data_IF_229029327614
#
_entry.id   IF_229029327614
#
_cell.length_a   1.000
_cell.length_b   1.000
_cell.length_c   1.000
_cell.angle_alpha   90.00
_cell.angle_beta   90.00
_cell.angle_gamma   90.00
#
_symmetry.space_group_name_H-M   'P 1'
#
loop_
_entity.id
_entity.type
_entity.pdbx_description
1 polymer ?
#
# COMPACT_ATOMS: atom_id res chain seq x y z
N UNK A 1 0.36 -13.85 -30.29
CA UNK A 1 0.37 -13.48 -29.25
C UNK A 1 -0.59 -13.59 -28.63
N UNK A 2 -1.05 -14.45 -27.09
CA UNK A 2 -1.56 -15.26 -26.16
C UNK A 2 -2.82 -14.08 -25.88
N UNK A 3 -4.02 -14.36 -26.38
CA UNK A 3 -4.85 -13.14 -25.24
C UNK A 3 -4.88 -12.92 -23.83
N UNK A 4 -5.23 -11.49 -23.72
CA UNK A 4 -5.61 -11.41 -22.44
C UNK A 4 -6.57 -12.33 -21.74
N UNK A 5 -6.64 -13.13 -21.03
CA UNK A 5 -7.87 -13.90 -19.89
C UNK A 5 -7.95 -12.84 -18.82
N UNK A 6 -9.53 -12.59 -18.87
CA UNK A 6 -10.05 -12.37 -17.68
C UNK A 6 -10.51 -13.43 -16.69
N UNK A 7 -9.61 -13.15 -15.40
CA UNK A 7 -10.08 -14.30 -14.63
C UNK A 7 -10.91 -14.01 -13.90
N UNK A 8 -11.73 -13.08 -13.26
CA UNK A 8 -12.40 -12.04 -12.27
C UNK A 8 -12.72 -10.80 -12.59
N UNK A 9 -13.53 -10.59 -11.80
CA UNK A 9 -14.39 -9.11 -12.31
C UNK A 9 -15.36 -8.79 -10.91
N UNK A 10 -15.61 -7.49 -10.79
CA UNK A 10 -16.14 -6.82 -9.72
C UNK A 10 -16.53 -5.19 -10.17
N UNK A 11 -18.16 -4.92 -8.86
CA UNK A 11 -17.88 -3.53 -9.40
C UNK A 11 -17.22 -2.87 -8.21
N UNK A 12 -16.33 -1.75 -8.26
CA UNK A 12 -16.23 -0.80 -6.95
C UNK A 12 -17.35 -0.22 -6.49
N UNK A 13 -17.70 0.51 -5.16
CA UNK A 13 -18.78 1.12 -4.63
C UNK A 13 -19.42 2.77 -6.10
N UNK A 14 -18.37 2.81 -6.47
CA UNK A 14 -19.10 3.99 -7.45
C UNK A 14 -19.48 3.36 -8.71
N UNK A 15 -19.24 1.79 -8.85
CA UNK A 15 -20.18 1.50 -10.19
C UNK A 15 -18.91 0.70 -11.09
N UNK A 16 -17.85 2.10 -10.87
CA UNK A 16 -16.42 1.08 -11.70
C UNK A 16 -16.00 -0.67 -11.92
N UNK A 17 -16.23 -0.91 -13.16
CA UNK A 17 -15.38 -2.05 -13.41
C UNK A 17 -14.15 -1.89 -13.07
N UNK A 18 -13.72 -3.17 -12.24
CA UNK A 18 -12.74 -3.77 -11.54
C UNK A 18 -12.17 -5.20 -11.47
N UNK A 19 -11.32 -5.69 -12.48
CA UNK A 19 -11.07 -6.59 -12.89
C UNK A 19 -9.73 -7.21 -13.19
N UNK A 20 -9.32 -8.65 -12.62
CA UNK A 20 -7.86 -9.18 -12.30
C UNK A 20 -7.58 -9.85 -13.87
N UNK A 21 -6.48 -10.08 -14.68
CA UNK A 21 -6.21 -10.59 -15.79
C UNK A 21 -4.89 -11.33 -15.65
N UNK A 22 -5.39 -12.23 -16.59
CA UNK A 22 -3.48 -12.75 -16.49
C UNK A 22 -3.31 -12.95 -18.37
N UNK A 23 -1.97 -12.76 -18.31
CA UNK A 23 -1.16 -12.97 -19.81
C UNK A 23 0.33 -13.10 -19.74
N UNK A 24 0.18 -14.47 -20.04
CA UNK A 24 1.93 -15.12 -20.34
C UNK A 24 2.45 -15.35 -18.85
N UNK A 25 1.72 -15.72 -18.22
CA UNK A 25 1.73 -15.48 -16.91
C UNK A 25 2.12 -14.24 -15.52
N UNK A 26 2.15 -13.31 -15.95
CA UNK A 26 1.88 -12.05 -15.64
C UNK A 26 0.26 -11.78 -15.72
N UNK A 27 0.01 -10.87 -14.01
CA UNK A 27 -1.26 -10.82 -13.69
C UNK A 27 -1.66 -9.16 -13.78
N UNK A 28 -2.23 -8.39 -13.87
CA UNK A 28 -2.79 -7.15 -14.01
C UNK A 28 -4.21 -6.70 -13.76
N UNK A 29 -4.50 -5.86 -12.70
CA UNK A 29 -5.35 -5.15 -12.29
C UNK A 29 -5.44 -4.43 -13.03
N UNK A 30 -6.79 -4.07 -13.64
CA UNK A 30 -7.51 -3.34 -14.54
C UNK A 30 -8.88 -2.67 -13.34
N UNK A 31 -8.91 -1.27 -13.93
CA UNK A 31 -10.08 -0.13 -13.64
C UNK A 31 -10.67 0.04 -15.07
N UNK A 32 -11.90 0.22 -15.20
CA UNK A 32 -12.46 0.22 -17.00
C UNK A 32 -11.82 0.46 -17.63
N UNK A 33 -11.22 -1.32 -17.68
CA UNK A 33 -9.95 -1.42 -18.56
C UNK A 33 -8.79 -0.69 -18.81
N UNK A 34 -8.55 0.44 -18.26
CA UNK A 34 -7.14 0.55 -18.09
C UNK A 34 -6.36 -0.10 -16.74
N UNK A 35 -5.16 -0.73 -17.22
CA UNK A 35 -4.07 -0.79 -16.68
C UNK A 35 -4.03 0.27 -15.03
N UNK A 36 -4.21 -0.81 -13.88
CA UNK A 36 -3.53 -0.31 -12.43
C UNK A 36 -2.24 -0.29 -11.77
N UNK A 37 -2.15 -1.79 -12.21
CA UNK A 37 -0.91 -2.34 -11.52
C UNK A 37 -0.70 -3.52 -12.50
N UNK A 38 0.43 -4.47 -12.17
CA UNK A 38 0.78 -5.22 -13.30
C UNK A 38 1.95 -6.30 -12.43
N UNK A 39 1.76 -7.32 -12.06
CA UNK A 39 3.31 -8.44 -12.10
C UNK A 39 4.72 -8.52 -12.54
N UNK A 40 4.66 -7.71 -13.39
CA UNK A 40 6.11 -7.32 -14.37
C UNK A 40 6.42 -5.95 -13.78
N UNK A 41 5.70 -4.94 -13.09
CA UNK A 41 6.12 -3.82 -12.54
C UNK A 41 5.95 -3.68 -10.75
N UNK A 42 6.86 -3.94 -10.45
CA UNK A 42 6.64 -4.22 -8.49
C UNK A 42 7.44 -3.84 -8.44
N UNK A 43 8.38 -2.53 -8.32
CA UNK A 43 10.13 -1.84 -8.06
C UNK A 43 9.21 -0.89 -6.89
N UNK A 44 8.35 -0.39 -6.85
CA UNK A 44 7.72 0.73 -6.36
C UNK A 44 6.82 0.01 -5.20
N UNK A 45 6.40 -0.98 -5.06
CA UNK A 45 5.72 -1.30 -4.19
C UNK A 45 6.63 -2.09 -3.04
N UNK A 46 7.91 -2.72 -3.51
CA UNK A 46 9.13 -3.07 -2.79
C UNK A 46 9.50 -2.14 -2.03
N UNK A 47 10.24 -1.04 -2.91
CA UNK A 47 10.49 0.42 -2.75
C UNK A 47 9.97 1.00 -0.98
N UNK A 48 8.62 0.93 -1.26
CA UNK A 48 7.65 1.52 -0.51
C UNK A 48 7.79 0.59 1.09
N UNK A 49 7.74 -0.68 0.97
CA UNK A 49 7.78 -1.36 1.91
C UNK A 49 9.31 -1.69 2.53
N UNK A 50 10.36 -1.18 1.68
CA UNK A 50 12.00 -0.92 2.36
C UNK A 50 11.79 0.20 3.31
N UNK A 51 11.31 1.49 2.72
CA UNK A 51 11.39 2.81 3.22
C UNK A 51 10.29 2.53 4.67
N UNK A 52 9.76 1.68 4.63
CA UNK A 52 9.03 1.93 5.63
C UNK A 52 9.25 0.92 6.81
N UNK A 53 9.91 -0.21 6.26
CA UNK A 53 10.17 -1.46 7.36
C UNK A 53 11.83 -1.19 7.20
N UNK A 54 12.52 -0.34 7.44
CA UNK A 54 14.10 -0.19 7.44
C UNK A 54 14.95 -1.31 8.33
N UNK A 55 15.40 -1.83 7.54
CA UNK A 55 16.30 -3.78 8.67
C UNK A 55 16.76 -2.71 9.57
N UNK A 56 17.31 -1.48 9.90
CA UNK A 56 18.16 -1.22 10.94
C UNK A 56 17.47 -0.82 11.81
N UNK A 57 16.24 -0.65 12.16
CA UNK A 57 14.73 -0.37 13.04
C UNK A 57 13.98 -1.33 13.26
N UNK A 58 14.58 -2.14 13.16
CA UNK A 58 14.19 -3.75 13.77
C UNK A 58 13.48 -3.81 14.98
N UNK A 59 12.05 -3.90 15.27
CA UNK A 59 11.45 -3.88 16.74
C UNK A 59 11.25 -5.56 16.77
N UNK A 60 11.15 -6.07 18.18
CA UNK A 60 11.00 -7.15 18.59
C UNK A 60 9.41 -8.01 17.95
N UNK A 61 8.51 -6.85 18.35
CA UNK A 61 7.21 -7.21 17.83
C UNK A 61 6.82 -6.11 17.23
N UNK A 62 6.79 -5.69 15.78
CA UNK A 62 6.45 -4.92 15.28
C UNK A 62 4.77 -5.20 14.61
N UNK A 63 4.51 -4.21 14.55
CA UNK A 63 2.99 -3.93 13.98
C UNK A 63 2.89 -3.49 12.61
N UNK A 64 2.79 -3.12 11.69
CA UNK A 64 2.34 -3.10 10.48
C UNK A 64 1.20 -3.00 10.02
N UNK A 65 1.06 -1.38 9.11
CA UNK A 65 -0.07 -1.17 8.57
C UNK A 65 0.09 -1.26 7.20
N UNK A 66 -0.93 -2.09 6.23
CA UNK A 66 -0.70 -2.02 4.93
C UNK A 66 -1.93 -1.36 4.35
N UNK A 67 -2.24 -0.11 3.73
CA UNK A 67 -3.47 0.21 3.11
C UNK A 67 -3.33 0.04 1.67
N UNK A 68 -4.13 -0.93 1.16
CA UNK A 68 -4.31 -1.96 -0.35
C UNK A 68 -3.37 -3.19 -0.41
N UNK A 69 -4.30 -4.14 -0.39
CA UNK A 69 -3.55 -5.32 -0.78
C UNK A 69 -2.89 -5.52 -2.45
N UNK A 70 -3.72 -5.01 -3.31
CA UNK A 70 -3.48 -5.35 -4.71
C UNK A 70 -3.08 -6.44 -5.46
N UNK A 71 -1.73 -6.96 -6.20
CA UNK A 71 -1.14 -8.13 -5.80
C UNK A 71 -0.29 -8.78 -4.99
N UNK A 72 -0.45 -7.75 -3.56
CA UNK A 72 0.04 -8.38 -2.38
C UNK A 72 1.85 -8.31 -2.34
N UNK A 73 2.82 -7.64 -3.35
CA UNK A 73 3.96 -7.09 -3.47
C UNK A 73 4.27 -6.51 -1.98
N UNK A 74 3.68 -5.58 -1.51
CA UNK A 74 4.06 -4.60 -0.50
C UNK A 74 4.04 -5.68 0.87
N UNK A 75 3.15 -6.55 0.82
CA UNK A 75 2.79 -7.27 2.15
C UNK A 75 3.96 -8.58 2.05
N UNK A 76 4.16 -9.15 0.76
CA UNK A 76 5.36 -9.67 0.84
C UNK A 76 6.43 -9.34 1.34
N UNK A 77 6.93 -8.24 0.81
CA UNK A 77 8.17 -7.54 1.06
C UNK A 77 8.58 -7.25 2.32
N UNK A 78 7.19 -6.94 3.16
CA UNK A 78 7.33 -6.76 4.97
C UNK A 78 7.36 -7.80 5.53
N UNK A 79 6.54 -9.13 5.11
CA UNK A 79 6.64 -10.10 5.74
C UNK A 79 8.35 -10.49 5.53
N UNK A 80 9.29 -10.43 4.74
CA UNK A 80 10.67 -10.78 4.48
C UNK A 80 11.69 -9.96 5.22
N UNK A 81 11.09 -8.41 5.48
CA UNK A 81 11.78 -8.14 6.53
C UNK A 81 11.43 -7.72 7.66
N UNK A 82 10.24 -8.48 7.97
CA UNK A 82 9.94 -7.89 9.64
C UNK A 82 10.41 -9.61 9.75
N UNK A 83 10.29 -9.87 11.49
CA UNK A 83 10.58 -10.67 12.04
C UNK A 83 9.29 -12.08 12.34
N UNK A 84 9.45 -12.75 13.43
CA UNK A 84 8.07 -14.14 13.44
C UNK A 84 7.34 -13.52 14.43
N UNK A 85 7.38 -12.62 15.10
CA UNK A 85 6.54 -11.70 16.47
C UNK A 85 5.73 -10.26 15.59
N UNK A 86 6.14 -10.35 14.40
CA UNK A 86 5.37 -9.14 13.55
C UNK A 86 3.96 -9.34 13.63
N UNK A 87 3.21 -8.66 13.78
CA UNK A 87 1.46 -8.34 13.53
C UNK A 87 1.72 -7.24 12.22
N UNK A 88 1.18 -7.80 11.03
CA UNK A 88 0.69 -7.30 9.87
C UNK A 88 -0.74 -7.23 9.45
N UNK A 89 -1.45 -5.99 9.25
CA UNK A 89 -2.59 -6.16 9.34
C UNK A 89 -2.80 -5.20 8.05
N UNK A 90 -3.75 -6.07 7.09
CA UNK A 90 -3.98 -5.40 5.63
C UNK A 90 -4.97 -4.99 5.53
N UNK A 91 -5.25 -3.42 5.26
CA UNK A 91 -6.62 -3.09 5.14
C UNK A 91 -6.66 -3.03 3.83
N UNK A 92 -7.85 -3.95 2.92
CA UNK A 92 -8.23 -4.10 1.53
C UNK A 92 -9.34 -3.88 1.34
N UNK A 93 -10.16 -2.80 0.84
CA UNK A 93 -11.43 -2.01 1.03
C UNK A 93 -12.47 -2.91 -0.01
N UNK A 94 -11.63 -3.91 -1.31
CA UNK A 94 -12.70 -4.74 -1.80
C UNK A 94 -12.06 -6.26 -1.78
N UNK A 95 -13.44 -6.79 -1.11
CA UNK A 95 -13.20 -8.07 -0.31
C UNK A 95 -13.25 -9.06 -1.52
N UNK A 96 -13.14 -8.68 -2.48
CA UNK A 96 -13.07 -9.40 -4.07
C UNK A 96 -11.27 -9.57 -4.51
N UNK A 97 -10.64 -8.45 -3.67
CA UNK A 97 -9.11 -8.46 -4.42
C UNK A 97 -8.89 -9.50 -3.32
N UNK A 98 -9.01 -9.63 -1.79
CA UNK A 98 -8.27 -11.05 -1.16
C UNK A 98 -8.50 -11.96 -1.35
N UNK A 99 -10.23 -12.69 -2.02
CA UNK A 99 -10.31 -13.48 -2.20
C UNK A 99 -9.68 -13.66 -4.06
N UNK A 100 -9.30 -13.10 -4.82
CA UNK A 100 -8.60 -13.61 -5.93
C UNK A 100 -7.03 -13.33 -5.51
N UNK A 101 -6.40 -13.06 -4.46
CA UNK A 101 -5.16 -12.93 -3.36
C UNK A 101 -5.03 -14.31 -3.30
N UNK A 102 -6.27 -15.03 -2.77
CA UNK A 102 -6.18 -16.52 -2.78
C UNK A 102 -6.66 -17.54 -3.76
N UNK A 103 -7.66 -17.44 -4.57
CA UNK A 103 -7.58 -17.93 -5.53
C UNK A 103 -6.57 -17.92 -6.71
N UNK A 104 -6.02 -16.86 -7.16
CA UNK A 104 -5.68 -16.66 -8.46
C UNK A 104 -4.05 -16.73 -8.50
N UNK A 105 -3.58 -15.83 -7.03
CA UNK A 105 -2.15 -15.60 -7.00
C UNK A 105 -1.46 -16.12 -6.22
N UNK A 106 -1.52 -17.01 -5.28
CA UNK A 106 -0.73 -18.15 -4.62
C UNK A 106 0.68 -18.59 -5.38
N UNK A 107 0.38 -18.90 -6.59
CA UNK A 107 1.39 -19.26 -8.07
C UNK A 107 2.19 -17.77 -7.73
N UNK A 108 1.82 -16.56 -7.50
CA UNK A 108 3.01 -15.87 -7.95
C UNK A 108 3.58 -15.12 -6.49
N UNK A 109 2.87 -15.14 -5.24
CA UNK A 109 3.05 -14.88 -4.23
C UNK A 109 3.12 -15.77 -3.12
N UNK A 110 3.05 -16.89 -3.57
CA UNK A 110 2.40 -17.83 -2.24
C UNK A 110 1.43 -17.33 -1.16
N UNK A 111 1.09 -18.94 -0.46
CA UNK A 111 -0.43 -18.30 0.33
C UNK A 111 0.16 -17.25 1.22
N UNK A 112 0.45 -15.86 0.74
CA UNK A 112 0.44 -14.49 1.63
C UNK A 112 -0.21 -14.48 2.98
N UNK A 113 -1.40 -14.20 2.89
CA UNK A 113 -3.08 -14.42 3.29
C UNK A 113 -3.21 -15.47 4.55
N UNK A 114 -2.07 -16.45 4.12
CA UNK A 114 -2.14 -17.59 5.29
C UNK A 114 -1.00 -17.69 6.43
N UNK A 115 -0.15 -16.92 5.98
CA UNK A 115 1.08 -16.33 6.89
C UNK A 115 0.47 -15.78 8.24
N UNK A 116 0.77 -16.46 9.47
CA UNK A 116 -0.01 -16.66 10.87
C UNK A 116 0.66 -14.85 11.33
N UNK A 117 0.85 -13.66 10.78
CA UNK A 117 1.36 -12.73 11.06
C UNK A 117 0.49 -11.70 10.45
N UNK A 118 -0.09 -12.44 9.48
CA UNK A 118 -1.11 -11.47 8.92
C UNK A 118 -2.52 -11.26 9.23
N UNK A 119 -3.10 -10.10 9.33
CA UNK A 119 -4.54 -9.73 9.59
C UNK A 119 -5.29 -9.22 8.75
N UNK A 120 -5.57 -9.77 8.02
CA UNK A 120 -6.70 -8.84 7.02
C UNK A 120 -8.35 -8.49 7.45
N UNK A 121 -8.34 -6.93 7.45
CA UNK A 121 -9.31 -5.94 7.15
C UNK A 121 -9.82 -5.65 6.13
N UNK A 122 -11.06 -5.98 6.22
CA UNK A 122 -11.76 -5.62 4.69
C UNK A 122 -12.79 -4.56 5.42
N UNK A 123 -12.14 -3.50 4.21
CA UNK A 123 -13.13 -2.04 4.66
C UNK A 123 -11.93 -0.75 4.60
N UNK A 124 -12.33 -0.19 5.13
CA UNK A 124 -11.17 1.75 4.62
C UNK A 124 -10.28 1.68 5.70
N UNK A 125 -8.49 1.77 5.33
CA UNK A 125 -7.52 2.06 5.85
C UNK A 125 -8.00 2.85 7.02
N UNK A 126 -8.84 3.83 6.91
CA UNK A 126 -8.84 5.34 7.70
C UNK A 126 -9.58 4.65 9.48
N UNK A 127 -10.19 3.44 9.09
CA UNK A 127 -11.04 2.75 10.00
C UNK A 127 -9.79 2.39 10.55
N UNK A 128 -8.75 1.38 10.49
CA UNK A 128 -7.53 1.06 11.37
C UNK A 128 -6.70 2.09 12.00
N UNK A 129 -6.75 3.01 10.94
CA UNK A 129 -5.54 3.95 11.81
C UNK A 129 -6.29 4.89 13.03
N UNK A 130 -7.75 4.71 12.67
CA UNK A 130 -8.41 4.97 13.94
C UNK A 130 -8.24 4.86 15.07
N UNK A 131 -7.95 3.30 15.17
CA UNK A 131 -8.22 2.60 16.25
C UNK A 131 -7.13 3.07 17.57
N UNK A 132 -6.33 3.75 17.89
CA UNK A 132 -5.72 4.43 18.56
C UNK A 132 -3.90 4.63 18.19
N UNK A 133 -3.87 5.54 19.91
CA UNK A 133 -2.52 6.52 19.65
C UNK A 133 -1.21 5.35 19.79
N UNK A 134 -0.09 5.45 18.86
CA UNK A 134 0.97 4.71 19.01
C UNK A 134 1.20 3.09 19.15
N UNK A 135 -0.08 2.77 17.91
CA UNK A 135 -0.51 1.83 17.39
C UNK A 135 0.40 0.79 16.86
N UNK A 136 1.15 1.82 16.10
CA UNK A 136 1.79 0.75 14.33
C UNK A 136 3.32 1.64 14.22
N UNK A 137 4.35 0.74 14.04
CA UNK A 137 5.64 0.70 13.92
C UNK A 137 5.53 1.28 12.67
N UNK A 138 5.18 0.96 11.69
CA UNK A 138 4.88 1.39 10.29
C UNK A 138 3.84 1.24 9.88
N UNK A 139 3.22 2.66 8.74
CA UNK A 139 2.47 2.69 7.78
C UNK A 139 2.27 2.70 6.40
N UNK A 140 2.16 1.56 5.43
CA UNK A 140 2.21 2.00 4.29
C UNK A 140 0.96 1.88 3.27
N UNK A 141 1.02 2.78 2.70
CA UNK A 141 -0.29 3.11 2.10
C UNK A 141 0.14 3.87 0.58
N UNK A 142 -0.23 2.48 -0.05
CA UNK A 142 -0.62 2.26 -1.81
C UNK A 142 -2.07 2.16 -2.31
N UNK A 143 -2.87 3.87 -1.81
CA UNK A 143 -4.06 4.09 -2.09
C UNK A 143 -4.69 4.96 -3.43
N UNK A 144 -3.92 4.76 -3.81
CA UNK A 144 -3.45 6.55 -4.59
C UNK A 144 -4.08 6.06 -6.13
N UNK A 145 -3.98 4.93 -6.76
CA UNK A 145 -3.88 4.19 -7.83
C UNK A 145 -4.88 4.18 -8.73
N UNK A 146 -6.03 5.28 -8.27
CA UNK A 146 -7.85 5.29 -8.69
C UNK A 146 -7.89 6.29 -9.62
N UNK A 147 -8.31 5.91 -10.57
CA UNK A 147 -8.94 7.52 -11.49
C UNK A 147 -10.04 7.64 -11.30
N UNK A 148 -10.85 7.11 -10.52
CA UNK A 148 -12.31 7.12 -10.15
C UNK A 148 -12.19 8.46 -8.62
N UNK A 149 -13.28 8.75 -9.17
CA UNK A 149 -13.92 9.78 -8.11
C UNK A 149 -14.28 9.37 -7.05
N UNK A 150 -14.29 7.96 -6.67
CA UNK A 150 -14.96 7.64 -5.19
C UNK A 150 -13.08 7.31 -4.66
N UNK A 151 -12.40 6.15 -5.22
CA UNK A 151 -11.36 6.67 -4.70
C UNK A 151 -10.58 7.59 -4.11
N UNK A 152 -10.26 8.47 -5.10
CA UNK A 152 -9.99 9.88 -4.77
C UNK A 152 -10.58 10.38 -3.44
N UNK A 153 -11.69 10.51 -3.56
CA UNK A 153 -13.02 11.19 -2.45
C UNK A 153 -12.44 10.44 -1.01
N UNK A 154 -12.71 8.83 -1.14
CA UNK A 154 -12.35 8.64 0.00
C UNK A 154 -10.62 8.60 0.72
N UNK A 155 -10.05 8.52 -0.05
CA UNK A 155 -8.72 8.43 0.28
C UNK A 155 -7.72 10.26 0.43
N UNK A 156 -8.75 11.13 -0.27
CA UNK A 156 -8.56 12.34 0.18
C UNK A 156 -8.35 12.88 1.30
N UNK A 157 -8.82 12.23 2.14
CA UNK A 157 -9.27 12.65 3.73
C UNK A 157 -7.84 11.92 4.60
N UNK A 158 -7.13 10.94 3.92
CA UNK A 158 -5.54 10.49 4.14
C UNK A 158 -5.02 11.90 4.20
N UNK A 159 -4.83 12.74 3.00
CA UNK A 159 -3.67 13.80 2.55
C UNK A 159 -3.96 14.83 3.28
N UNK A 160 -5.31 15.36 3.36
CA UNK A 160 -5.82 16.47 4.52
C UNK A 160 -4.95 16.56 5.95
N UNK A 161 -4.86 17.39 6.50
CA UNK A 161 -4.30 17.99 7.58
C UNK A 161 -4.99 16.88 8.47
N UNK A 162 -5.98 16.63 9.12
CA UNK A 162 -6.64 15.61 9.94
C UNK A 162 -6.37 14.43 9.61
N UNK A 163 -6.49 13.95 8.26
CA UNK A 163 -5.71 12.89 8.41
C UNK A 163 -4.26 12.24 8.87
N UNK A 164 -3.72 13.20 8.29
CA UNK A 164 -1.71 13.38 8.58
C UNK A 164 -1.69 13.70 9.97
N UNK A 165 -2.38 14.34 10.80
CA UNK A 165 -2.65 14.56 12.03
C UNK A 165 -2.90 13.28 13.07
N UNK A 166 -3.82 12.18 12.30
CA UNK A 166 -4.22 11.02 12.89
C UNK A 166 -3.13 9.72 12.64
N UNK A 167 -2.96 10.18 11.29
CA UNK A 167 -1.63 9.09 10.65
C UNK A 167 -0.20 9.36 12.07
N UNK A 168 0.10 10.48 12.70
CA UNK A 168 1.34 11.10 12.96
C UNK A 168 0.76 10.48 14.56
N UNK A 169 -0.20 10.31 15.21
CA UNK A 169 -0.74 10.16 16.66
C UNK A 169 -0.48 8.34 16.32
N UNK A 170 -1.65 7.45 15.17
CA UNK A 170 -1.69 6.46 15.19
C UNK A 170 0.24 5.47 15.30
N UNK A 171 0.64 6.45 14.50
CA UNK A 171 2.33 5.76 15.15
C UNK A 171 3.10 5.40 16.17
N UNK A 172 3.46 4.70 16.74
CA UNK A 172 4.47 4.94 17.65
C UNK A 172 5.73 6.11 17.34
N UNK A 173 6.05 6.43 18.36
CA UNK A 173 7.43 7.21 18.29
C UNK A 173 9.05 6.51 17.89
N UNK A 174 9.60 6.83 16.65
CA UNK A 174 10.11 6.10 15.54
C UNK A 174 9.54 5.88 14.10
N UNK A 175 8.05 5.75 14.47
CA UNK A 175 7.33 4.92 13.67
C UNK A 175 7.42 5.63 12.58
N UNK A 176 7.03 5.20 11.26
CA UNK A 176 7.08 5.60 10.12
C UNK A 176 5.85 5.81 9.33
N UNK A 177 5.68 6.49 8.27
CA UNK A 177 4.71 6.17 7.22
C UNK A 177 5.28 6.51 6.09
N UNK A 178 4.41 5.95 5.15
CA UNK A 178 5.16 5.87 3.00
C UNK A 178 3.76 6.19 2.56
N UNK A 179 4.06 7.18 1.73
CA UNK A 179 2.97 6.82 0.71
C UNK A 179 3.20 7.53 -0.39
N UNK A 180 2.40 6.26 -1.37
CA UNK A 180 2.90 6.26 -2.74
C UNK A 180 2.48 6.96 -3.27
N UNK A 181 2.77 7.44 -4.27
CA UNK A 181 2.19 8.73 -5.23
C UNK A 181 2.40 8.50 -7.32
N UNK A 182 1.33 8.84 -7.63
CA UNK A 182 1.76 8.88 -8.97
C UNK A 182 2.37 10.00 -9.57
N UNK A 183 2.50 11.54 -8.63
CA UNK A 183 3.47 12.63 -9.33
C UNK A 183 3.91 13.20 -7.82
N UNK A 184 4.52 14.45 -8.20
CA UNK A 184 4.94 15.14 -6.84
C UNK A 184 4.30 15.93 -6.76
N UNK A 185 3.95 15.95 -5.69
CA UNK A 185 3.23 16.40 -4.63
C UNK A 185 3.57 17.15 -3.48
N UNK A 186 4.38 18.66 -3.38
CA UNK A 186 5.03 19.63 -2.79
C UNK A 186 3.75 19.73 -1.96
N UNK A 187 2.65 20.62 -2.12
CA UNK A 187 1.77 20.61 -1.00
C UNK A 187 1.38 19.70 0.19
N UNK A 188 1.25 18.13 0.15
CA UNK A 188 1.31 17.22 0.94
C UNK A 188 2.61 17.20 1.37
N UNK A 189 3.74 17.40 1.01
CA UNK A 189 4.82 16.89 1.52
C UNK A 189 4.91 18.23 3.04
N UNK A 190 4.21 19.34 2.55
CA UNK A 190 4.23 20.70 3.36
C UNK A 190 3.17 20.30 4.35
N UNK A 191 1.91 19.46 3.86
CA UNK A 191 1.10 18.85 5.35
C UNK A 191 1.85 18.10 6.26
N UNK A 192 2.63 16.94 5.83
CA UNK A 192 3.07 16.20 6.39
C UNK A 192 4.19 16.83 6.96
N UNK A 193 4.96 17.80 6.53
CA UNK A 193 6.18 18.79 7.65
C UNK A 193 5.36 19.64 8.94
N UNK A 194 4.17 19.93 8.55
CA UNK A 194 3.62 20.71 9.45
C UNK A 194 2.83 19.86 10.58
N UNK A 195 2.66 18.28 10.30
CA UNK A 195 2.08 18.10 11.18
C UNK A 195 3.29 16.63 12.64
N UNK A 196 4.85 17.21 11.76
CA UNK A 196 5.53 17.21 12.78
C UNK A 196 6.48 16.05 12.19
N UNK A 197 6.13 15.55 10.81
CA UNK A 197 7.29 14.59 10.38
C UNK A 197 8.69 15.06 10.21
N UNK A 198 9.26 14.42 10.53
CA UNK A 198 10.76 14.73 9.44
C UNK A 198 10.12 13.85 7.97
N UNK A 199 10.66 14.52 7.00
CA UNK A 199 10.03 14.04 5.79
C UNK A 199 11.09 14.15 4.86
N UNK A 200 10.91 12.73 4.18
CA UNK A 200 11.66 12.53 2.41
C UNK A 200 10.97 12.03 1.53
N UNK A 201 11.23 12.68 0.33
CA UNK A 201 10.30 12.64 -0.61
C UNK A 201 11.48 11.51 -1.74
N UNK A 202 11.27 10.10 -1.97
CA UNK A 202 11.83 9.56 -2.32
C UNK A 202 11.59 9.00 -4.01
N UNK A 203 12.24 9.49 -5.22
CA UNK A 203 11.99 8.90 -6.06
C UNK A 203 11.47 7.88 -6.47
N UNK A 204 10.47 7.00 -7.46
CA UNK A 204 10.55 5.27 -7.55
C UNK A 204 10.26 5.56 -8.96
N UNK A 205 10.80 4.31 -9.17
CA UNK A 205 10.90 3.79 -11.09
C UNK A 205 9.44 2.97 -11.08
N UNK A 206 9.05 3.24 -11.88
CA UNK A 206 7.54 1.96 -12.49
C UNK A 206 8.36 0.68 -12.60
N UNK A 207 9.11 0.29 -13.46
CA UNK A 207 9.91 -1.06 -13.47
C UNK A 207 11.21 -0.94 -13.36
N UNK A 208 12.16 -2.11 -13.30
CA UNK A 208 13.86 -1.81 -13.13
C UNK A 208 14.60 -1.30 -14.11
N UNK A 209 13.94 -1.57 -15.14
CA UNK A 209 14.21 -1.09 -16.89
C UNK A 209 14.17 0.73 -17.11
N UNK A 210 13.28 1.10 -15.95
CA UNK A 210 13.05 2.48 -16.35
C UNK A 210 14.41 3.50 -16.06
N UNK A 211 14.30 4.51 -17.65
CA UNK A 211 15.83 5.61 -16.68
C UNK A 211 15.52 6.60 -16.26
N UNK A 212 13.89 6.81 -15.77
CA UNK A 212 14.08 8.00 -15.05
C UNK A 212 12.54 7.40 -14.48
N UNK A 213 12.90 8.15 -12.97
CA UNK A 213 11.74 8.08 -11.76
C UNK A 213 9.86 8.52 -12.30
N UNK A 214 9.13 7.81 -11.98
CA UNK A 214 7.50 7.95 -12.67
C UNK A 214 7.26 7.99 -11.83
N UNK A 215 7.03 8.05 -10.22
CA UNK A 215 6.49 8.31 -9.21
C UNK A 215 7.16 8.48 -8.16
N UNK A 216 6.50 8.61 -7.08
CA UNK A 216 7.41 8.67 -5.54
C UNK A 216 6.63 8.55 -4.27
N UNK A 217 7.62 7.93 -3.53
CA UNK A 217 7.17 7.52 -2.13
C UNK A 217 7.90 8.99 -1.14
N UNK A 218 6.75 9.26 -0.69
CA UNK A 218 6.96 10.51 0.72
C UNK A 218 7.05 9.53 1.87
N UNK A 219 8.21 9.71 2.61
CA UNK A 219 8.08 8.66 4.37
C UNK A 219 8.48 9.74 5.09
N UNK A 220 7.48 9.92 6.13
CA UNK A 220 7.14 10.84 7.34
C UNK A 220 7.68 9.50 8.23
N UNK A 221 8.69 10.58 9.16
CA UNK A 221 9.44 9.67 10.22
C UNK A 221 8.67 10.55 11.62
N UNK A 222 8.51 9.92 12.40
CA UNK A 222 7.48 10.54 13.71
C UNK A 222 8.81 10.60 14.36
N UNK A 223 9.55 11.54 14.88
CA UNK A 223 10.27 11.61 15.61
C UNK A 223 10.11 11.80 17.21
N UNK A 224 10.97 10.34 18.07
CA UNK A 224 11.22 10.89 19.50
C UNK A 224 10.45 12.19 19.86
N UNK A 225 9.73 12.23 21.39
CA UNK A 225 9.62 13.64 21.92
C UNK A 225 10.26 13.51 22.92
#
# INVERSE_FOLDING_TARGET
MKPFRNLAETRTPDGSRFSLHEHDGQYFLKLNGRQLMGSNSTVSEVLLADLACPPHQRREKPRVLIGGLGLGFSLRRVLELTGPKAIVEVAELLPEVVAWNREFLGGLNGPLLDDPRVEVFTGDVFDCISKGAAHYDAILLDVDNGPTSFVRRQNARLYKRNGVDLIWRSLKPGGRVAFWSAEREPAFQANLQRAGFRVDEVPAKAHERAKRAAHRIYVGLRQDS
#
